data_IF_255733211617
#
_entry.id   IF_255733211617
#
_cell.length_a   1.000
_cell.length_b   1.000
_cell.length_c   1.000
_cell.angle_alpha   90.00
_cell.angle_beta   90.00
_cell.angle_gamma   90.00
#
_symmetry.space_group_name_H-M   'P 1'
#
loop_
_entity.id
_entity.type
_entity.pdbx_description
1 polymer ?
#
# COMPACT_ATOMS: atom_id res chain seq x y z
N UNK A 1 24.70 -31.72 -17.26
CA UNK A 1 24.65 -30.42 -17.03
C UNK A 1 24.95 -30.39 -15.78
N UNK A 2 23.84 -30.98 -14.45
CA UNK A 2 24.04 -31.26 -12.98
C UNK A 2 24.10 -30.06 -12.25
N UNK A 3 23.75 -28.80 -12.01
CA UNK A 3 23.82 -27.42 -11.71
C UNK A 3 22.71 -27.99 -10.98
N UNK A 4 23.11 -27.61 -9.33
CA UNK A 4 21.60 -27.59 -8.18
C UNK A 4 21.47 -26.10 -8.39
N UNK A 5 20.13 -25.70 -8.64
CA UNK A 5 19.74 -23.94 -8.88
C UNK A 5 18.52 -24.36 -7.97
N UNK A 6 18.51 -23.37 -6.85
CA UNK A 6 17.58 -23.40 -5.81
C UNK A 6 17.18 -21.64 -5.86
N UNK A 7 15.19 -21.92 -6.38
CA UNK A 7 15.10 -20.58 -6.22
C UNK A 7 14.96 -20.14 -5.00
N UNK A 8 14.74 -18.32 -4.52
CA UNK A 8 14.91 -17.85 -3.52
C UNK A 8 13.34 -17.22 -3.46
N UNK A 9 12.79 -17.86 -2.93
CA UNK A 9 11.05 -17.23 -2.80
C UNK A 9 10.84 -16.25 -1.76
N UNK A 10 9.69 -15.43 -1.74
CA UNK A 10 9.45 -14.64 -0.57
C UNK A 10 8.42 -15.11 0.28
N UNK A 11 8.09 -15.16 2.05
CA UNK A 11 7.44 -16.09 2.35
C UNK A 11 6.30 -15.52 2.50
N UNK A 12 5.88 -14.29 2.31
CA UNK A 12 4.47 -13.58 1.88
C UNK A 12 4.69 -13.00 1.66
N UNK A 13 3.56 -12.45 0.60
CA UNK A 13 3.00 -11.43 -0.13
C UNK A 13 4.27 -10.16 -0.30
N UNK A 14 4.58 -9.76 -1.14
CA UNK A 14 5.46 -8.37 -1.47
C UNK A 14 4.29 -7.09 -1.75
N UNK A 15 4.44 -6.28 -0.95
CA UNK A 15 3.61 -4.88 -0.51
C UNK A 15 4.01 -3.58 -0.47
N UNK A 16 3.09 -2.72 -0.85
CA UNK A 16 3.60 -1.32 -0.72
C UNK A 16 2.77 -0.75 0.57
N UNK A 17 3.20 0.24 1.20
CA UNK A 17 2.78 1.05 2.14
C UNK A 17 2.28 2.43 2.35
N UNK A 18 0.83 3.07 1.81
CA UNK A 18 0.84 4.34 1.29
C UNK A 18 -0.23 5.15 2.28
N UNK A 19 0.86 5.75 2.58
CA UNK A 19 0.85 6.76 4.23
C UNK A 19 0.94 8.36 4.21
N UNK A 20 0.63 9.32 4.93
CA UNK A 20 1.49 10.55 5.01
C UNK A 20 2.45 10.62 5.93
N UNK A 21 3.24 9.42 6.51
CA UNK A 21 4.62 9.63 6.71
C UNK A 21 5.47 9.41 5.34
N UNK A 22 4.95 8.65 4.88
CA UNK A 22 5.31 7.73 3.27
C UNK A 22 5.63 8.84 2.38
N UNK A 23 6.75 8.57 1.43
CA UNK A 23 6.86 9.68 0.03
C UNK A 23 5.58 9.27 -0.98
N UNK A 24 5.04 8.49 -0.83
CA UNK A 24 4.09 7.69 -2.11
C UNK A 24 2.21 7.93 -1.12
N UNK A 25 1.63 8.34 -1.60
CA UNK A 25 0.13 7.92 -1.21
C UNK A 25 -0.64 7.77 -2.44
N UNK A 26 -1.95 7.02 -2.51
CA UNK A 26 -2.84 7.55 -3.28
C UNK A 26 -3.42 8.50 -4.14
N UNK A 27 -2.91 10.18 -3.60
CA UNK A 27 -3.40 11.36 -3.97
C UNK A 27 -1.74 11.95 -4.15
N UNK A 28 -0.46 11.63 -4.03
CA UNK A 28 0.73 12.01 -4.22
C UNK A 28 0.72 12.59 -5.58
N UNK A 29 -0.15 12.12 -6.57
CA UNK A 29 -0.09 12.81 -7.72
C UNK A 29 -0.98 14.26 -8.18
N UNK A 30 -2.30 14.32 -7.20
CA UNK A 30 -2.94 15.80 -7.33
C UNK A 30 -2.50 16.90 -7.31
N UNK A 31 -2.47 18.12 -7.55
CA UNK A 31 -1.88 19.15 -7.36
C UNK A 31 -2.36 20.04 -6.27
N UNK A 32 -3.38 19.63 -5.73
CA UNK A 32 -3.58 20.17 -3.92
C UNK A 32 -2.90 19.50 -2.82
N UNK A 33 -2.71 18.36 -3.51
CA UNK A 33 -1.53 17.74 -2.42
C UNK A 33 -0.04 18.13 -2.72
N UNK A 34 0.19 17.96 -3.69
CA UNK A 34 1.71 18.62 -4.06
C UNK A 34 2.16 20.22 -3.43
N UNK A 35 1.03 20.62 -3.71
CA UNK A 35 1.14 22.16 -2.25
C UNK A 35 1.24 21.96 -1.18
N UNK A 36 1.19 20.84 -0.48
CA UNK A 36 1.23 20.32 0.98
C UNK A 36 2.71 19.71 1.65
N UNK A 37 3.25 19.44 0.50
CA UNK A 37 4.49 18.30 0.64
C UNK A 37 5.74 18.71 1.39
N UNK A 38 6.16 20.13 1.36
CA UNK A 38 7.02 20.84 2.28
C UNK A 38 6.59 21.06 3.55
N UNK A 39 5.04 21.02 4.04
CA UNK A 39 4.59 21.12 5.40
C UNK A 39 5.09 20.12 6.20
N UNK A 40 5.14 20.49 7.09
CA UNK A 40 5.58 19.15 8.47
C UNK A 40 4.61 18.15 8.70
N UNK A 41 4.63 17.31 9.12
CA UNK A 41 3.61 16.26 9.02
C UNK A 41 2.07 16.62 9.81
N UNK A 42 2.12 17.31 11.05
CA UNK A 42 1.49 17.89 11.66
C UNK A 42 0.58 19.06 11.06
N UNK A 43 1.20 19.82 10.18
CA UNK A 43 0.63 20.82 9.49
C UNK A 43 0.13 20.41 8.41
N UNK A 44 0.51 19.13 7.78
CA UNK A 44 -0.29 18.61 6.53
C UNK A 44 -1.53 18.00 6.63
N UNK A 45 -1.59 17.58 7.88
CA UNK A 45 -2.54 16.77 8.45
C UNK A 45 -3.45 17.61 8.92
N UNK A 46 -3.21 18.53 9.49
CA UNK A 46 -4.35 19.98 10.06
C UNK A 46 -4.61 20.88 8.52
N UNK A 47 -4.19 20.39 7.57
CA UNK A 47 -4.41 21.38 6.10
C UNK A 47 -5.45 20.02 5.07
N UNK A 48 -5.20 18.80 5.52
CA UNK A 48 -6.06 17.80 4.55
C UNK A 48 -6.98 17.38 5.23
N UNK A 49 -7.35 17.96 7.03
CA UNK A 49 -8.47 17.62 7.53
C UNK A 49 -9.57 18.72 7.27
N UNK A 50 -9.26 20.01 6.39
CA UNK A 50 -10.25 20.65 5.93
C UNK A 50 -11.20 20.20 4.87
N UNK A 51 -12.29 20.25 4.77
CA UNK A 51 -13.30 19.75 4.11
C UNK A 51 -13.14 20.49 2.71
N UNK A 52 -12.60 21.78 2.70
CA UNK A 52 -12.21 22.19 0.98
C UNK A 52 -11.53 21.79 0.57
N UNK A 53 -10.61 21.18 1.27
CA UNK A 53 -8.99 20.48 1.10
C UNK A 53 -9.46 19.26 0.69
N UNK A 54 -10.37 18.46 1.02
CA UNK A 54 -10.90 16.82 1.16
C UNK A 54 -11.17 16.96 -0.59
N UNK A 55 -12.09 17.97 -0.36
CA UNK A 55 -13.31 18.37 -2.02
C UNK A 55 -11.97 18.65 -3.18
N UNK A 56 -11.31 19.20 -2.79
CA UNK A 56 -10.59 19.68 -4.01
C UNK A 56 -9.22 18.40 -4.51
N UNK A 57 -9.00 17.71 -3.69
CA UNK A 57 -8.62 16.43 -3.80
C UNK A 57 -8.92 15.53 -4.16
N UNK A 58 -10.42 15.41 -3.63
CA UNK A 58 -11.26 14.31 -3.87
C UNK A 58 -11.53 14.71 -6.07
N UNK A 59 -11.95 15.86 -6.36
CA UNK A 59 -11.99 16.42 -7.54
C UNK A 59 -11.13 16.30 -8.94
N UNK A 60 -9.73 16.00 -8.23
CA UNK A 60 -8.29 15.85 -8.99
C UNK A 60 -8.42 14.51 -9.36
N UNK A 61 -7.91 14.70 -10.66
CA UNK A 61 -6.99 13.08 -11.02
C UNK A 61 -6.10 12.81 -10.74
N UNK A 62 -6.10 11.83 -9.64
CA UNK A 62 -4.65 11.31 -8.97
C UNK A 62 -3.83 10.87 -9.41
N UNK A 63 -4.09 10.27 -10.99
CA UNK A 63 -3.18 9.69 -11.55
C UNK A 63 -2.52 10.36 -12.76
N UNK A 64 -2.86 12.13 -12.64
CA UNK A 64 -2.38 12.60 -14.11
C UNK A 64 -1.28 13.03 -14.09
N UNK A 65 -0.69 13.26 -12.48
CA UNK A 65 0.51 13.60 -12.70
C UNK A 65 1.59 12.61 -11.36
N UNK A 66 1.24 11.68 -11.36
CA UNK A 66 1.82 10.61 -10.49
C UNK A 66 3.39 10.41 -11.28
N UNK A 67 4.30 10.22 -10.35
CA UNK A 67 5.87 10.26 -10.92
C UNK A 67 5.75 8.65 -10.07
N UNK A 68 4.68 7.77 -9.40
CA UNK A 68 5.04 6.94 -9.42
C UNK A 68 3.82 5.83 -9.96
N UNK A 69 4.91 5.08 -11.36
CA UNK A 69 4.05 4.12 -12.21
C UNK A 69 3.01 3.02 -11.77
N UNK A 70 3.53 2.29 -10.48
CA UNK A 70 2.83 1.11 -10.13
C UNK A 70 1.64 1.84 -9.65
N UNK A 71 1.09 3.11 -9.87
CA UNK A 71 0.13 3.61 -8.79
C UNK A 71 -1.23 3.25 -9.95
N UNK A 72 -0.88 3.51 -10.94
CA UNK A 72 -1.73 2.81 -12.15
C UNK A 72 -2.11 1.71 -12.28
N UNK A 73 -1.26 0.50 -11.90
CA UNK A 73 -1.76 -0.73 -11.59
C UNK A 73 -2.61 -1.19 -10.32
N UNK A 74 -2.60 -0.43 -9.44
CA UNK A 74 -3.15 -0.34 -7.96
C UNK A 74 -4.27 -0.20 -8.17
N UNK A 75 -5.38 -0.86 -7.81
CA UNK A 75 -7.06 -0.62 -7.97
C UNK A 75 -7.53 -0.42 -6.22
N UNK A 76 -8.07 0.37 -5.74
CA UNK A 76 -8.76 0.15 -4.37
C UNK A 76 -9.57 -0.95 -4.09
N UNK A 77 -9.72 -1.97 -5.15
CA UNK A 77 -9.89 -3.15 -4.69
C UNK A 77 -9.03 -4.32 -4.37
N UNK A 78 -7.73 -3.73 -3.98
CA UNK A 78 -6.66 -4.59 -3.74
C UNK A 78 -5.35 -3.72 -3.16
N UNK A 79 -6.73 -2.71 -1.92
CA UNK A 79 -6.11 -1.66 -0.79
C UNK A 79 -6.82 -2.29 0.51
N UNK A 80 -5.71 -2.40 1.52
CA UNK A 80 -6.52 -2.57 2.87
C UNK A 80 -6.26 -1.50 3.38
N UNK A 81 -6.88 -1.28 4.90
CA UNK A 81 -6.38 -1.22 5.82
C UNK A 81 -5.24 -1.64 6.33
N UNK A 82 -3.87 -1.19 6.72
CA UNK A 82 -2.80 -2.07 7.45
C UNK A 82 -3.53 -2.44 8.58
N UNK A 83 -4.06 -1.32 9.35
CA UNK A 83 -4.61 -1.92 11.18
C UNK A 83 -3.10 -2.06 12.21
N UNK A 84 -3.97 -1.87 13.06
CA UNK A 84 -2.60 -2.35 14.50
C UNK A 84 -3.14 -2.91 15.50
N UNK A 85 -2.82 -4.64 15.12
CA UNK A 85 -1.52 -5.15 14.74
C UNK A 85 -2.32 -5.33 13.22
N UNK A 86 -0.23 -5.17 12.50
CA UNK A 86 -0.99 -5.33 10.92
C UNK A 86 -1.37 -6.69 10.48
N UNK A 87 -1.96 -6.73 9.44
CA UNK A 87 -3.43 -8.13 9.08
C UNK A 87 -2.14 -7.85 7.05
N UNK A 88 -1.97 -8.81 7.22
CA UNK A 88 -1.08 -8.94 5.89
C UNK A 88 -1.81 -9.92 4.92
N UNK A 89 -2.90 -10.80 5.62
CA UNK A 89 -3.78 -11.72 4.83
C UNK A 89 -5.12 -11.46 5.34
N UNK A 90 -5.32 -9.88 4.27
CA UNK A 90 -6.63 -9.66 4.39
C UNK A 90 -7.53 -9.62 3.34
N UNK A 91 -9.21 -10.22 4.39
CA UNK A 91 -10.16 -10.94 2.92
C UNK A 91 -10.84 -9.05 2.18
N UNK A 92 -10.92 -10.19 1.24
CA UNK A 92 -11.36 -9.23 -0.35
C UNK A 92 -12.70 -8.37 0.55
N UNK A 93 -13.27 -8.38 1.12
CA UNK A 93 -14.44 -7.70 1.76
C UNK A 93 -14.07 -6.92 2.82
N UNK A 94 -12.34 -6.89 3.43
CA UNK A 94 -11.70 -5.62 3.77
C UNK A 94 -11.38 -4.24 3.36
N UNK A 95 -11.10 -5.02 1.68
CA UNK A 95 -10.47 -4.10 0.54
C UNK A 95 -11.38 -2.51 0.69
N UNK A 96 -10.44 -1.24 0.15
CA UNK A 96 -11.27 -0.19 0.39
C UNK A 96 -12.37 -0.02 -0.58
N UNK A 97 -12.08 -0.65 -1.65
CA UNK A 97 -13.63 -0.94 -2.64
C UNK A 97 -14.55 -1.18 -2.12
N UNK A 98 -14.32 -2.75 -1.52
CA UNK A 98 -15.69 -3.47 -0.88
C UNK A 98 -16.04 -2.63 0.22
N UNK A 99 -15.15 -2.12 1.42
CA UNK A 99 -16.13 -1.22 2.38
C UNK A 99 -15.98 0.05 2.21
N UNK A 100 -15.51 0.84 0.70
CA UNK A 100 -16.43 2.00 0.52
C UNK A 100 -17.60 2.23 0.09
N UNK A 101 -18.33 0.47 -0.68
CA UNK A 101 -19.50 0.43 -0.92
C UNK A 101 -20.33 0.01 -0.04
N UNK A 102 -20.08 -0.72 0.92
CA UNK A 102 -20.47 -0.86 2.28
C UNK A 102 -21.39 0.63 2.80
N UNK A 103 -19.95 1.73 3.05
CA UNK A 103 -20.23 2.62 4.07
C UNK A 103 -21.02 3.82 2.08
N UNK A 104 -21.62 3.34 1.12
CA UNK A 104 -21.88 4.07 0.40
C UNK A 104 -21.17 5.69 0.04
N UNK A 105 -19.84 5.13 0.18
CA UNK A 105 -19.22 6.59 -0.44
C UNK A 105 -18.27 5.99 -1.62
N UNK A 106 -17.10 6.68 -1.76
CA UNK A 106 -16.07 6.83 -2.89
C UNK A 106 -14.99 6.10 -2.21
N UNK A 107 -14.35 4.80 -3.07
CA UNK A 107 -13.04 4.54 -2.68
C UNK A 107 -12.06 5.39 -2.60
N UNK A 108 -12.01 6.49 -3.05
CA UNK A 108 -11.01 7.56 -3.04
C UNK A 108 -11.44 8.52 -1.16
N UNK A 109 -12.68 8.37 -1.15
CA UNK A 109 -12.66 9.36 0.07
C UNK A 109 -12.67 8.40 1.17
N UNK A 110 -13.22 6.90 0.84
CA UNK A 110 -12.20 6.34 2.23
C UNK A 110 -10.88 5.72 2.40
N UNK A 111 -10.15 5.72 1.39
CA UNK A 111 -8.77 5.95 1.39
C UNK A 111 -8.23 7.47 2.13
N UNK A 112 -8.96 8.33 1.52
CA UNK A 112 -8.43 9.82 1.88
C UNK A 112 -8.89 9.45 3.55
N UNK A 113 -9.55 9.32 4.29
CA UNK A 113 -10.11 9.21 5.85
C UNK A 113 -9.56 8.42 6.34
N UNK A 114 -8.68 7.19 5.89
CA UNK A 114 -8.10 6.16 6.46
C UNK A 114 -6.72 6.29 6.55
N UNK A 115 -6.08 7.45 5.65
CA UNK A 115 -4.67 8.27 5.60
C UNK A 115 -4.24 8.98 6.59
N UNK A 116 -5.89 9.64 7.18
CA UNK A 116 -5.84 11.09 8.38
C UNK A 116 -6.66 10.43 9.93
N UNK A 117 -6.86 9.10 9.64
CA UNK A 117 -6.93 8.50 11.21
C UNK A 117 -5.34 8.60 11.97
N UNK A 118 -5.34 8.12 12.99
CA UNK A 118 -4.23 8.39 14.58
C UNK A 118 -3.68 9.86 14.20
N UNK A 119 -4.05 10.44 13.77
CA UNK A 119 -2.97 12.00 13.39
C UNK A 119 -2.41 11.84 11.94
N UNK A 120 -2.80 11.14 11.17
CA UNK A 120 -2.24 10.66 9.75
C UNK A 120 -0.80 9.08 10.14
N UNK A 121 -1.27 8.78 11.01
CA UNK A 121 0.07 7.92 11.42
C UNK A 121 -0.52 6.77 10.76
N UNK A 122 -2.01 6.29 9.91
CA UNK A 122 -2.09 5.21 9.32
C UNK A 122 -1.89 5.02 8.01
N UNK A 123 -1.22 3.63 7.77
CA UNK A 123 -1.27 2.82 6.46
C UNK A 123 -2.22 2.28 6.05
N UNK A 124 -2.20 2.37 4.25
CA UNK A 124 -3.23 1.58 3.61
C UNK A 124 -1.95 0.33 3.19
N UNK A 125 -2.06 -0.39 3.03
CA UNK A 125 -1.52 -1.70 2.43
C UNK A 125 -1.79 -2.28 1.15
N UNK A 126 -1.09 -2.01 0.02
CA UNK A 126 -1.50 -3.14 -1.51
C UNK A 126 -0.21 -3.72 -1.67
N UNK A 127 -1.11 -5.19 -1.33
CA UNK A 127 0.11 -6.07 -1.58
C UNK A 127 0.28 -6.49 -3.41
N UNK A 128 1.26 -6.62 -4.04
CA UNK A 128 1.43 -6.41 -5.17
C UNK A 128 1.92 -8.01 -5.92
N UNK A 129 2.93 -8.36 -5.40
CA UNK A 129 3.04 -10.08 -5.89
C UNK A 129 2.89 -10.67 -5.14
N UNK A 130 2.79 -12.13 -5.16
CA UNK A 130 2.34 -13.38 -4.49
C UNK A 130 1.10 -13.39 -3.98
N UNK A 131 0.24 -12.39 -4.44
CA UNK A 131 -1.24 -12.24 -3.12
C UNK A 131 -2.64 -12.35 -4.89
N UNK A 132 -2.40 -13.29 -6.00
CA UNK A 132 -3.30 -13.02 -6.70
C UNK A 132 -4.52 -13.44 -6.69
N UNK A 133 -4.87 -14.43 -5.91
CA UNK A 133 -6.30 -15.07 -4.82
C UNK A 133 -6.44 -14.81 -3.52
N UNK A 134 -5.68 -13.42 -3.72
CA UNK A 134 -6.25 -12.72 -2.77
C UNK A 134 -6.41 -13.50 -1.40
N UNK A 135 -5.26 -14.57 -1.07
CA UNK A 135 -4.63 -15.50 0.38
C UNK A 135 -3.26 -15.73 0.12
N UNK A 136 -2.62 -16.52 1.30
CA UNK A 136 -1.27 -16.59 0.76
C UNK A 136 -0.78 -17.79 0.54
N UNK A 137 -1.64 -18.76 -0.16
CA UNK A 137 -1.61 -20.25 -1.06
C UNK A 137 -0.38 -19.91 -1.85
N UNK A 138 -0.34 -19.21 -2.79
CA UNK A 138 1.04 -19.31 -3.90
C UNK A 138 2.29 -19.18 -2.87
N UNK A 139 2.28 -18.41 -1.99
CA UNK A 139 3.46 -18.69 -1.03
C UNK A 139 3.82 -19.75 -0.16
N UNK A 140 2.30 -20.54 0.36
CA UNK A 140 2.25 -21.77 0.82
C UNK A 140 3.05 -22.79 0.06
N UNK A 141 2.47 -22.79 -1.48
CA UNK A 141 3.18 -23.70 -2.48
C UNK A 141 4.46 -23.66 -2.51
N UNK A 142 5.20 -22.11 -2.72
CA UNK A 142 6.70 -22.23 -3.03
C UNK A 142 7.65 -22.69 -1.76
N UNK A 143 7.26 -22.02 -0.65
CA UNK A 143 7.84 -22.44 0.75
C UNK A 143 7.84 -24.01 0.90
N UNK A 144 6.92 -24.84 0.86
CA UNK A 144 6.59 -26.33 0.00
C UNK A 144 7.73 -27.01 -0.43
N UNK A 145 8.31 -26.17 -1.55
CA UNK A 145 9.03 -26.94 -2.76
C UNK A 145 10.27 -27.38 -1.78
N UNK A 146 10.89 -28.28 -2.03
CA UNK A 146 11.94 -28.69 -1.30
C UNK A 146 13.20 -28.26 -2.27
N UNK A 147 13.01 -27.81 -3.61
CA UNK A 147 14.42 -27.43 -3.70
C UNK A 147 13.91 -25.46 -3.75
N UNK A 148 13.38 -25.01 -2.95
CA UNK A 148 13.20 -23.76 -2.77
C UNK A 148 13.95 -23.40 -1.64
N UNK A 149 14.35 -22.12 -1.60
CA UNK A 149 15.01 -20.97 0.06
C UNK A 149 14.02 -20.22 0.14
N UNK A 150 13.66 -19.70 0.98
CA UNK A 150 12.97 -18.85 1.90
C UNK A 150 13.95 -17.66 1.77
N UNK A 151 13.94 -16.50 1.15
CA UNK A 151 14.25 -15.22 1.49
C UNK A 151 14.10 -14.18 0.30
N UNK A 152 14.11 -12.93 0.57
CA UNK A 152 13.98 -11.95 -0.09
C UNK A 152 14.64 -10.23 0.88
N UNK A 153 15.76 -10.07 0.01
CA UNK A 153 16.64 -8.94 0.99
C UNK A 153 16.40 -7.62 0.46
N UNK A 154 15.27 -6.86 0.04
CA UNK A 154 15.12 -5.51 -0.16
C UNK A 154 15.17 -4.38 0.65
N UNK A 155 15.44 -4.83 1.66
CA UNK A 155 15.83 -3.92 3.00
C UNK A 155 16.40 -3.07 2.68
N UNK A 156 16.35 -1.59 2.87
CA UNK A 156 17.18 -0.37 2.53
C UNK A 156 17.05 -0.02 1.22
N UNK A 157 16.79 -0.68 0.19
CA UNK A 157 17.22 -0.66 -1.51
C UNK A 157 15.72 1.12 -1.97
N UNK A 158 14.73 1.07 -1.55
CA UNK A 158 13.74 2.02 -1.54
C UNK A 158 13.33 3.07 -0.92
N UNK A 159 14.81 3.56 -0.88
CA UNK A 159 14.73 4.80 0.47
C UNK A 159 13.26 5.86 -0.48
N UNK A 160 12.85 6.21 0.81
CA UNK A 160 11.44 6.90 0.68
C UNK A 160 10.31 6.29 0.38
N UNK A 161 10.40 5.26 0.13
CA UNK A 161 8.84 4.12 -0.06
C UNK A 161 9.28 3.15 0.89
N UNK A 162 8.04 2.86 1.77
CA UNK A 162 7.69 1.64 2.60
C UNK A 162 7.18 0.39 1.25
N UNK A 163 8.40 -0.11 1.21
CA UNK A 163 8.48 -1.44 0.20
C UNK A 163 8.35 -2.73 1.39
N UNK A 164 7.48 -2.76 1.54
CA UNK A 164 7.23 -4.56 2.38
C UNK A 164 7.93 -5.61 1.83
N UNK A 165 9.10 -5.46 2.02
CA UNK A 165 10.39 -6.67 1.61
C UNK A 165 11.41 -6.85 1.94
N UNK A 166 11.28 -6.83 3.62
CA UNK A 166 12.53 -7.28 3.96
C UNK A 166 12.27 -8.45 4.87
N UNK A 167 12.28 -9.53 4.52
CA UNK A 167 12.36 -10.68 5.41
C UNK A 167 13.52 -12.00 6.00
N UNK A 168 14.48 -11.99 5.14
CA UNK A 168 15.52 -12.66 5.23
C UNK A 168 15.81 -13.47 6.66
N UNK A 169 15.47 -12.93 8.10
CA UNK A 169 15.71 -12.98 9.83
C UNK A 169 14.14 -13.09 10.34
N UNK A 170 13.21 -13.24 9.67
CA UNK A 170 11.89 -13.73 10.55
C UNK A 170 11.69 -15.00 10.59
#
# INVERSE_FOLDING_TARGET
EGLSIRPVVAPRPIGLLFGLKGSQNPFSGTDTFKKLKNLSHDERVKELSKDHIKKQILSEDRLKNSTFPLIHRISFKHMYRFGSPPNYDPNIEDSIEFMAKKNKISPEELAYEIMLENNGENFIYAPLVNFVDNNFDVCHQMLKDPNSIMGLGDGGAHVGFILDAGYPTW
#
